data_IF_117961957502
#
_entry.id   IF_117961957502
#
_cell.length_a   1.000
_cell.length_b   1.000
_cell.length_c   1.000
_cell.angle_alpha   90.00
_cell.angle_beta   90.00
_cell.angle_gamma   90.00
#
_symmetry.space_group_name_H-M   'P 1'
#
loop_
_entity.id
_entity.type
_entity.pdbx_description
1 polymer ?
#
# COMPACT_ATOMS: atom_id res chain seq x y z
N UNK A 1 -2.09 -8.84 -17.74
CA UNK A 1 -1.21 -7.70 -17.17
C UNK A 1 -0.11 -7.95 -16.85
N UNK A 2 0.05 -9.55 -16.32
CA UNK A 2 1.40 -10.09 -15.91
C UNK A 2 2.72 -9.60 -16.58
N UNK A 3 2.81 -9.33 -17.88
CA UNK A 3 3.65 -9.43 -18.88
C UNK A 3 3.82 -7.50 -18.64
N UNK A 4 3.39 -7.11 -18.02
CA UNK A 4 3.40 -5.64 -18.17
C UNK A 4 3.90 -5.29 -16.66
N UNK A 5 4.34 -6.02 -16.08
CA UNK A 5 4.88 -5.60 -14.06
C UNK A 5 5.96 -6.27 -14.22
N UNK A 6 7.06 -5.20 -13.05
CA UNK A 6 8.49 -5.68 -13.69
C UNK A 6 8.67 -6.71 -12.84
N UNK A 7 9.60 -6.85 -12.65
CA UNK A 7 10.18 -8.11 -12.11
C UNK A 7 10.52 -7.95 -10.50
N UNK A 8 10.69 -7.31 -9.76
CA UNK A 8 10.86 -6.48 -8.62
C UNK A 8 9.37 -6.44 -7.99
N UNK A 9 8.17 -5.70 -9.14
CA UNK A 9 6.64 -6.31 -8.56
C UNK A 9 6.23 -7.75 -8.42
N UNK A 10 6.65 -8.51 -9.24
CA UNK A 10 6.19 -10.20 -9.19
C UNK A 10 6.72 -10.46 -7.90
N UNK A 11 7.60 -10.04 -7.73
CA UNK A 11 7.69 -10.91 -6.04
C UNK A 11 7.30 -10.00 -4.81
N UNK A 12 6.90 -9.09 -4.92
CA UNK A 12 6.32 -8.30 -4.39
C UNK A 12 4.65 -8.96 -4.25
N UNK A 13 4.21 -9.21 -5.24
CA UNK A 13 3.07 -9.41 -5.56
C UNK A 13 2.92 -10.80 -5.11
N UNK A 14 4.04 -11.63 -4.88
CA UNK A 14 3.78 -12.85 -4.67
C UNK A 14 3.80 -13.00 -3.22
N UNK A 15 4.44 -11.82 -2.51
CA UNK A 15 4.42 -11.78 -1.32
C UNK A 15 2.82 -11.18 -0.64
N UNK A 16 2.29 -10.32 -1.33
CA UNK A 16 1.34 -9.74 -1.47
C UNK A 16 0.16 -10.77 -1.27
N UNK A 17 0.13 -11.42 -2.19
CA UNK A 17 -0.84 -12.80 -2.32
C UNK A 17 -0.90 -13.77 -1.54
N UNK A 18 0.19 -13.96 -0.65
CA UNK A 18 0.13 -14.97 0.22
C UNK A 18 -0.26 -14.16 1.41
N UNK A 19 -0.14 -12.81 1.39
CA UNK A 19 -0.18 -12.05 2.68
C UNK A 19 -2.14 -12.63 3.37
N UNK A 20 -2.39 -11.79 1.98
CA UNK A 20 -3.70 -11.88 1.31
C UNK A 20 -4.48 -12.87 1.51
N UNK A 21 -4.06 -14.41 1.31
CA UNK A 21 -4.79 -15.35 1.69
C UNK A 21 -4.60 -15.87 2.95
N UNK A 22 -3.51 -15.70 3.45
CA UNK A 22 -3.34 -16.46 4.58
C UNK A 22 -3.60 -15.91 5.71
N UNK A 23 -3.76 -14.46 5.65
CA UNK A 23 -4.47 -13.65 6.65
C UNK A 23 -5.29 -12.40 6.74
N UNK A 24 -5.23 -11.78 5.41
CA UNK A 24 -6.21 -10.25 5.49
C UNK A 24 -7.83 -11.10 5.00
N UNK A 25 -8.13 -11.63 3.97
CA UNK A 25 -9.18 -12.72 3.49
C UNK A 25 -9.87 -13.29 4.81
N UNK A 26 -9.43 -13.84 5.87
CA UNK A 26 -10.06 -14.51 6.74
C UNK A 26 -10.26 -13.42 7.96
N UNK A 27 -9.50 -12.18 8.45
CA UNK A 27 -9.05 -11.79 9.29
C UNK A 27 -10.17 -10.47 9.11
N UNK A 28 -10.44 -10.24 7.92
CA UNK A 28 -11.16 -8.82 7.05
C UNK A 28 -12.80 -8.79 7.41
N UNK A 29 -13.20 -10.24 7.19
CA UNK A 29 -14.50 -10.60 7.60
C UNK A 29 -15.15 -10.94 8.96
N UNK A 30 -14.12 -11.24 10.39
CA UNK A 30 -14.55 -10.85 11.44
C UNK A 30 -14.35 -8.93 11.53
N UNK A 31 -13.49 -8.85 11.32
CA UNK A 31 -13.79 -6.75 11.54
C UNK A 31 -14.68 -6.26 10.39
N UNK A 32 -15.09 -6.96 9.48
CA UNK A 32 -16.52 -6.18 8.77
C UNK A 32 -17.77 -6.47 9.99
N UNK A 33 -17.60 -7.83 10.50
CA UNK A 33 -19.26 -7.84 11.60
C UNK A 33 -18.91 -7.64 12.89
N UNK A 34 -17.45 -7.07 13.17
CA UNK A 34 -17.40 -6.50 14.67
C UNK A 34 -17.27 -4.88 15.17
N UNK A 35 -16.97 -4.39 13.60
CA UNK A 35 -17.00 -2.60 13.37
C UNK A 35 -14.95 -2.34 14.23
N UNK A 36 -14.56 -3.11 14.70
CA UNK A 36 -13.28 -2.97 15.05
C UNK A 36 -12.09 -2.52 14.12
N UNK A 37 -11.20 -1.83 14.57
CA UNK A 37 -10.18 -1.88 13.99
C UNK A 37 -9.13 -2.77 13.75
N UNK A 38 -9.01 -3.26 12.09
CA UNK A 38 -8.04 -4.49 11.84
C UNK A 38 -6.69 -3.95 12.05
N UNK A 39 -6.59 -3.47 13.49
CA UNK A 39 -4.81 -3.17 13.87
C UNK A 39 -3.48 -4.34 13.55
N UNK A 40 -3.92 -5.51 13.71
CA UNK A 40 -2.70 -6.39 13.50
C UNK A 40 -2.23 -6.14 11.88
N UNK A 41 -3.60 -6.55 10.86
CA UNK A 41 -3.34 -6.53 9.39
C UNK A 41 -3.03 -5.55 9.40
N UNK A 42 -3.09 -4.14 9.51
CA UNK A 42 -2.33 -3.03 8.66
C UNK A 42 -0.98 -2.48 9.58
N UNK A 43 -0.34 -3.39 10.87
CA UNK A 43 0.67 -3.08 11.59
C UNK A 43 1.57 -3.82 10.27
N UNK A 44 1.25 -4.84 9.99
CA UNK A 44 1.87 -6.06 8.99
C UNK A 44 2.13 -5.19 7.91
N UNK A 45 0.81 -5.16 7.07
CA UNK A 45 1.25 -4.36 5.46
C UNK A 45 1.59 -2.85 6.17
N UNK A 46 1.93 -2.39 7.02
CA UNK A 46 3.20 -1.14 7.06
C UNK A 46 4.33 -1.58 6.75
N UNK A 47 4.65 -3.33 7.75
CA UNK A 47 6.09 -3.53 7.66
C UNK A 47 6.40 -3.82 6.16
N UNK A 48 5.53 -3.82 5.63
CA UNK A 48 5.88 -4.95 4.17
C UNK A 48 5.92 -3.65 2.75
N UNK A 49 5.71 -2.49 3.46
CA UNK A 49 5.65 -1.33 3.22
C UNK A 49 4.60 -0.98 2.13
N UNK A 50 3.34 -1.50 2.01
CA UNK A 50 2.34 -1.71 1.26
C UNK A 50 1.57 0.14 0.90
N UNK A 51 1.85 0.11 2.64
CA UNK A 51 1.02 1.75 2.76
C UNK A 51 1.89 3.33 1.95
N UNK A 52 3.03 2.85 1.48
CA UNK A 52 3.93 3.95 0.97
C UNK A 52 3.98 3.38 -0.77
N UNK A 53 3.52 2.81 -1.21
CA UNK A 53 3.87 2.35 -2.58
C UNK A 53 3.69 3.33 -3.55
N UNK A 54 2.99 4.42 -3.25
CA UNK A 54 3.06 5.73 -4.17
C UNK A 54 4.13 6.62 -3.89
N UNK A 55 4.66 6.54 -2.73
CA UNK A 55 6.12 7.45 -2.92
C UNK A 55 7.27 6.92 -3.86
N UNK A 56 7.75 8.29 -4.98
CA UNK A 56 8.63 8.17 -4.93
C UNK A 56 10.27 7.12 -4.68
N UNK A 57 11.10 7.17 -5.13
CA UNK A 57 12.77 6.49 -4.36
C UNK A 57 13.26 7.55 -4.09
N UNK A 58 13.31 8.75 -4.58
CA UNK A 58 14.30 10.17 -3.82
C UNK A 58 13.53 10.53 -2.43
N UNK A 59 12.23 10.27 -2.20
CA UNK A 59 11.70 10.42 -0.77
C UNK A 59 11.27 9.30 -0.19
N UNK A 60 12.35 7.88 0.11
CA UNK A 60 12.38 6.80 0.54
C UNK A 60 11.33 5.54 -0.36
N UNK A 61 10.21 5.63 -0.99
CA UNK A 61 9.31 4.65 -1.44
C UNK A 61 9.86 3.67 -1.96
N UNK A 62 9.29 2.92 -2.79
CA UNK A 62 9.65 1.91 -3.37
C UNK A 62 10.23 2.24 -4.91
N UNK A 63 9.23 3.76 -5.66
CA UNK A 63 9.42 3.68 -7.33
C UNK A 63 9.32 2.94 -7.74
N UNK A 64 7.80 2.33 -7.52
CA UNK A 64 6.94 1.46 -8.72
C UNK A 64 6.72 2.29 -9.75
N UNK A 65 6.32 1.64 -11.06
CA UNK A 65 5.27 1.94 -12.09
C UNK A 65 4.42 2.21 -11.25
N UNK A 66 3.14 3.02 -11.96
CA UNK A 66 2.33 2.88 -11.36
C UNK A 66 1.42 1.82 -11.92
N UNK A 67 1.61 1.09 -13.44
CA UNK A 67 1.18 -0.28 -13.30
C UNK A 67 1.69 -1.47 -12.29
N UNK A 68 2.56 -1.26 -11.93
CA UNK A 68 2.97 -2.08 -10.28
C UNK A 68 2.48 -2.11 -9.47
N UNK A 69 2.21 -0.58 -8.67
CA UNK A 69 1.34 -0.01 -7.89
C UNK A 69 -0.47 -0.87 -8.39
N UNK A 70 -0.84 -0.37 -9.69
CA UNK A 70 -1.96 -0.81 -9.59
C UNK A 70 -2.35 -2.37 -9.37
N UNK A 71 -1.35 -2.90 -10.04
CA UNK A 71 -1.55 -4.62 -9.57
C UNK A 71 -1.47 -5.11 -8.57
N UNK A 72 -0.48 -4.45 -7.71
CA UNK A 72 -0.86 -4.63 -6.05
C UNK A 72 -1.99 -4.55 -5.33
N UNK A 73 -2.35 -3.25 -5.75
CA UNK A 73 -3.82 -3.38 -5.24
C UNK A 73 -4.97 -3.53 -5.61
N UNK A 74 -4.87 -4.45 -7.13
CA UNK A 74 -6.17 -5.05 -7.49
C UNK A 74 -5.78 -6.26 -6.56
N UNK A 75 -4.37 -7.07 -6.51
CA UNK A 75 -4.64 -8.36 -5.56
C UNK A 75 -4.79 -7.89 -3.99
N UNK A 76 -4.86 -6.64 -3.51
CA UNK A 76 -5.49 -6.32 -2.30
C UNK A 76 -6.90 -6.12 -1.94
N UNK A 77 -7.29 -5.71 -2.94
CA UNK A 77 -8.68 -5.59 -3.36
C UNK A 77 -9.32 -7.02 -3.55
N UNK A 78 -8.92 -7.97 -4.30
CA UNK A 78 -9.19 -8.91 -4.74
C UNK A 78 -9.67 -10.00 -3.23
N UNK A 79 -8.79 -9.55 -2.02
CA UNK A 79 -8.79 -10.35 -1.17
C UNK A 79 -10.22 -9.68 0.05
N UNK A 80 -10.10 -7.97 0.00
CA UNK A 80 -10.91 -7.21 0.76
C UNK A 80 -10.12 -5.54 0.08
N UNK A 81 -11.78 -5.04 0.07
CA UNK A 81 -11.67 -3.86 -0.97
C UNK A 81 -11.87 -2.56 -0.21
N UNK A 82 -12.16 -2.76 1.45
CA UNK A 82 -11.75 -2.40 2.48
C UNK A 82 -10.46 -1.68 3.08
N UNK A 83 -9.66 -2.68 3.08
CA UNK A 83 -8.36 -3.40 3.18
C UNK A 83 -7.44 -2.42 2.00
N UNK A 84 -7.77 -3.06 1.17
CA UNK A 84 -6.76 -1.85 0.18
C UNK A 84 -7.27 -0.72 -0.38
N UNK A 85 -8.42 -0.13 -0.26
CA UNK A 85 -8.66 1.37 0.33
C UNK A 85 -8.13 1.87 1.25
N UNK A 86 -8.16 1.47 2.19
CA UNK A 86 -7.44 2.07 3.73
C UNK A 86 -5.95 1.79 3.27
N UNK A 87 -5.30 1.03 2.80
CA UNK A 87 -4.07 0.91 2.70
C UNK A 87 -3.51 1.86 1.50
N UNK A 88 -3.82 2.28 0.43
CA UNK A 88 -3.93 3.05 -0.77
C UNK A 88 -3.93 4.14 -0.36
N UNK A 89 -5.12 4.62 1.30
CA UNK A 89 -5.64 6.16 1.42
C UNK A 89 -4.77 6.92 1.86
N UNK A 90 -3.33 6.95 1.97
CA UNK A 90 -2.01 7.25 1.85
C UNK A 90 -1.84 8.00 1.21
N UNK A 91 -1.70 7.11 -0.55
CA UNK A 91 -1.14 7.67 -1.43
C UNK A 91 -2.14 8.97 -1.99
N UNK A 92 -3.80 9.00 -1.98
CA UNK A 92 -4.71 10.10 -1.87
C UNK A 92 -4.34 11.64 -1.03
N UNK A 93 -3.28 11.34 0.02
CA UNK A 93 -3.00 12.48 0.42
C UNK A 93 -1.94 12.88 0.12
N UNK A 94 -0.99 12.18 0.27
CA UNK A 94 0.30 12.93 -0.61
C UNK A 94 0.57 13.02 -2.13
N UNK A 95 -0.51 12.57 -3.01
CA UNK A 95 -0.04 12.80 -4.44
C UNK A 95 -0.30 14.53 -4.50
N UNK A 96 -1.13 15.35 -3.83
CA UNK A 96 -1.34 16.81 -4.09
C UNK A 96 -0.32 17.37 -3.56
N UNK A 97 0.64 17.06 -2.07
CA UNK A 97 1.81 17.38 -1.80
C UNK A 97 3.25 16.82 -2.96
N UNK A 98 3.30 16.01 -3.77
CA UNK A 98 3.86 15.78 -4.57
C UNK A 98 3.82 16.70 -5.72
N UNK A 99 2.83 16.95 -6.14
CA UNK A 99 2.66 17.21 -7.49
C UNK A 99 2.72 19.12 -7.24
N UNK A 100 2.18 19.37 -6.23
CA UNK A 100 2.27 21.15 -5.63
C UNK A 100 3.05 21.75 -4.71
N UNK A 101 3.58 20.81 -4.02
CA UNK A 101 4.47 21.76 -2.91
C UNK A 101 5.65 21.45 -3.10
N UNK A 102 6.45 22.06 -2.24
CA UNK A 102 7.57 22.49 -2.49
C UNK A 102 8.65 21.23 -1.77
N UNK A 103 9.90 21.49 -2.35
CA UNK A 103 10.88 20.11 -1.88
C UNK A 103 10.41 19.56 -0.03
N UNK A 104 10.42 20.96 0.63
CA UNK A 104 10.55 20.74 2.42
C UNK A 104 9.08 19.75 2.57
N UNK A 105 8.19 20.43 1.92
CA UNK A 105 7.00 19.51 1.99
C UNK A 105 6.53 18.54 1.27
N UNK A 106 7.74 18.21 0.48
CA UNK A 106 7.32 17.12 -0.14
C UNK A 106 7.95 15.66 0.70
N UNK A 107 9.39 16.09 1.17
CA UNK A 107 10.28 15.62 2.29
C UNK A 107 9.75 15.39 3.54
N UNK A 108 8.97 16.16 3.76
CA UNK A 108 8.10 16.15 5.29
C UNK A 108 6.87 14.94 5.30
N UNK A 109 6.33 15.21 3.91
CA UNK A 109 5.02 14.52 4.45
C UNK A 109 5.46 13.01 3.74
N UNK A 110 6.16 13.11 2.80
CA UNK A 110 6.88 11.31 2.71
C UNK A 110 7.61 10.15 3.69
N UNK A 111 8.61 11.31 4.25
CA UNK A 111 9.20 11.18 5.56
C UNK A 111 8.44 10.20 6.57
N UNK A 112 7.20 11.38 6.44
CA UNK A 112 5.84 10.89 7.92
C UNK A 112 5.41 9.95 7.06
N UNK A 113 4.88 9.37 6.35
CA UNK A 113 4.15 8.19 5.67
C UNK A 113 5.33 7.43 5.28
N UNK A 114 6.59 7.38 5.09
CA UNK A 114 7.38 5.93 4.84
C UNK A 114 7.39 5.16 6.60
N UNK A 115 7.67 6.48 7.34
CA UNK A 115 7.96 5.86 9.03
C UNK A 115 6.32 4.76 9.52
N UNK A 116 5.12 4.94 8.70
CA UNK A 116 4.05 4.82 8.94
C UNK A 116 2.99 5.65 9.51
N UNK A 117 3.39 6.81 9.69
CA UNK A 117 2.15 7.56 9.95
C UNK A 117 1.03 8.10 9.20
#
# INVERSE_FOLDING_TARGET
MAYLISDEAKDLLQDVHEFCENEVKEQCKEYDKSGEWPKEIYDKAIEMQLHSLEIPEEYGGPGLSRVDIAALIEEMARADAGFATTISASGLGTKPVLIAGNEEQKKHVCEVIVNGG
#
